data_IF_846562788055
#
_entry.id   IF_846562788055
#
_cell.length_a   1.000
_cell.length_b   1.000
_cell.length_c   1.000
_cell.angle_alpha   90.00
_cell.angle_beta   90.00
_cell.angle_gamma   90.00
#
_symmetry.space_group_name_H-M   'P 1'
#
loop_
_entity.id
_entity.type
_entity.pdbx_description
1 polymer ?
#
# COMPACT_ATOMS: atom_id res chain seq x y z
N UNK A 1 10.77 -11.62 -4.50
CA UNK A 1 9.75 -11.05 -3.93
C UNK A 1 9.64 -9.74 -4.59
N UNK A 2 7.79 -9.42 -4.35
CA UNK A 2 7.72 -7.91 -5.17
C UNK A 2 7.58 -7.00 -3.97
N UNK A 3 7.42 -7.37 -2.13
CA UNK A 3 7.15 -6.74 -0.95
C UNK A 3 7.68 -7.00 -0.21
N UNK A 4 8.54 -6.40 0.67
CA UNK A 4 9.05 -6.78 2.10
C UNK A 4 9.18 -5.88 2.82
N UNK A 5 8.16 -5.75 4.39
CA UNK A 5 8.04 -5.23 4.85
C UNK A 5 8.13 -5.39 6.21
N UNK A 6 8.89 -4.51 7.10
CA UNK A 6 9.13 -4.38 8.25
C UNK A 6 8.24 -3.74 9.12
N UNK A 7 8.25 -4.47 10.39
CA UNK A 7 7.41 -4.15 11.04
C UNK A 7 7.44 -4.51 12.77
N UNK A 8 7.10 -3.35 13.84
CA UNK A 8 7.61 -3.81 15.12
C UNK A 8 5.84 -4.55 15.76
N UNK A 9 6.22 -6.09 16.49
CA UNK A 9 4.59 -6.33 16.52
C UNK A 9 5.08 -6.14 18.42
N UNK A 10 5.60 -5.44 18.97
CA UNK A 10 5.58 -5.71 20.39
C UNK A 10 4.42 -4.99 21.23
N UNK A 11 3.65 -5.56 21.72
CA UNK A 11 2.71 -5.48 22.52
C UNK A 11 0.84 -5.63 22.21
N UNK A 12 0.93 -6.83 20.94
CA UNK A 12 -0.17 -7.48 20.53
C UNK A 12 -0.21 -8.23 21.16
N UNK A 13 -1.69 -8.78 20.97
CA UNK A 13 -2.29 -9.78 21.52
C UNK A 13 -2.22 -10.83 20.60
N UNK A 14 -2.10 -12.49 21.50
CA UNK A 14 -1.79 -13.59 20.47
C UNK A 14 -3.13 -13.86 19.18
N UNK A 15 -4.48 -13.30 19.73
CA UNK A 15 -5.58 -13.77 19.30
C UNK A 15 -5.71 -12.36 17.63
N UNK A 16 -5.16 -11.12 18.04
CA UNK A 16 -5.11 -10.45 16.75
C UNK A 16 -3.94 -10.79 16.10
N UNK A 17 -2.56 -11.20 16.48
CA UNK A 17 -1.71 -12.09 15.56
C UNK A 17 -2.41 -12.77 14.63
N UNK A 18 -2.99 -14.13 15.18
CA UNK A 18 -3.41 -15.01 14.35
C UNK A 18 -4.58 -14.37 13.46
N UNK A 19 -5.47 -13.63 13.54
CA UNK A 19 -6.12 -12.59 12.50
C UNK A 19 -5.74 -11.72 11.27
N UNK A 20 -4.64 -11.28 12.09
CA UNK A 20 -3.74 -10.24 10.70
C UNK A 20 -2.76 -11.72 10.03
N UNK A 21 -2.32 -12.61 10.55
CA UNK A 21 -1.73 -13.95 10.12
C UNK A 21 -3.23 -14.44 8.70
N UNK A 22 -4.01 -14.13 9.22
CA UNK A 22 -5.24 -14.80 7.96
C UNK A 22 -5.70 -14.16 7.41
N UNK A 23 -5.68 -12.99 7.41
CA UNK A 23 -5.89 -11.77 6.65
C UNK A 23 -4.68 -11.57 5.45
N UNK A 24 -3.31 -11.56 6.25
CA UNK A 24 -2.28 -11.63 5.22
C UNK A 24 -2.37 -13.13 4.16
N UNK A 25 -2.49 -14.16 4.65
CA UNK A 25 -3.04 -15.09 4.08
C UNK A 25 -3.76 -15.14 2.79
N UNK A 26 -4.93 -14.40 3.00
CA UNK A 26 -5.64 -14.37 1.94
C UNK A 26 -5.35 -13.28 0.71
N UNK A 27 -4.71 -12.17 1.57
CA UNK A 27 -3.53 -10.86 0.70
C UNK A 27 -2.86 -11.70 -0.13
N UNK A 28 -2.39 -13.44 -0.51
CA UNK A 28 -1.17 -14.15 -0.24
C UNK A 28 0.19 -13.40 -0.08
N UNK A 29 0.12 -13.31 0.78
CA UNK A 29 1.32 -12.76 1.97
C UNK A 29 1.97 -13.55 3.22
N UNK A 30 2.96 -13.63 3.26
CA UNK A 30 3.62 -14.42 4.07
C UNK A 30 3.99 -13.58 5.68
N UNK A 31 3.53 -13.92 6.67
CA UNK A 31 4.33 -13.17 7.78
C UNK A 31 4.68 -14.34 9.02
N UNK A 32 6.68 -13.91 9.15
CA UNK A 32 7.57 -14.43 9.60
C UNK A 32 7.96 -13.60 10.13
N UNK A 33 8.53 -14.04 11.49
CA UNK A 33 9.58 -13.47 12.59
C UNK A 33 10.87 -13.96 12.71
N UNK A 34 11.56 -12.84 11.86
CA UNK A 34 12.82 -13.58 11.69
C UNK A 34 14.11 -12.86 12.21
N UNK A 35 15.14 -13.35 12.45
CA UNK A 35 16.30 -12.47 13.23
C UNK A 35 16.92 -11.67 12.51
N UNK A 36 16.64 -10.42 12.94
CA UNK A 36 17.35 -9.21 12.63
C UNK A 36 18.38 -9.40 11.58
N UNK A 37 19.69 -10.37 12.05
CA UNK A 37 21.05 -10.52 11.30
C UNK A 37 20.56 -11.33 10.45
N UNK A 38 20.15 -12.32 10.44
CA UNK A 38 19.41 -12.91 8.93
C UNK A 38 18.88 -12.45 7.95
N UNK A 39 17.98 -11.12 7.91
CA UNK A 39 17.23 -10.09 7.62
C UNK A 39 18.27 -9.49 6.91
N UNK A 40 19.61 -8.89 7.37
CA UNK A 40 20.06 -7.56 7.29
C UNK A 40 21.08 -8.61 6.23
N UNK A 41 21.62 -9.93 6.27
CA UNK A 41 22.68 -10.64 5.58
C UNK A 41 21.38 -10.79 3.98
N UNK A 42 20.68 -11.28 4.34
CA UNK A 42 19.32 -11.48 2.94
C UNK A 42 19.50 -10.29 1.85
N UNK A 43 19.01 -8.54 2.88
CA UNK A 43 19.59 -7.31 2.47
C UNK A 43 20.51 -7.28 1.15
N UNK A 44 20.97 -7.27 2.27
CA UNK A 44 23.11 -7.29 2.00
C UNK A 44 23.13 -7.83 0.43
N UNK A 45 23.08 -8.99 0.69
CA UNK A 45 23.15 -9.93 -0.67
C UNK A 45 22.29 -9.79 -1.70
N UNK A 46 21.29 -9.07 -1.43
CA UNK A 46 20.14 -8.23 -2.45
C UNK A 46 20.64 -7.27 -2.78
N UNK A 47 21.61 -6.54 -2.85
CA UNK A 47 21.84 -4.88 -2.55
C UNK A 47 20.73 -4.23 -2.74
N UNK A 48 20.31 -4.25 -1.45
CA UNK A 48 18.93 -3.03 -0.99
C UNK A 48 19.65 -2.54 0.24
N UNK A 49 20.62 -1.31 0.38
CA UNK A 49 20.88 -0.72 1.24
C UNK A 49 19.83 0.31 2.24
N UNK A 50 20.32 0.70 3.53
CA UNK A 50 19.19 1.82 4.00
C UNK A 50 18.36 1.13 4.69
N UNK A 51 17.83 0.25 5.32
CA UNK A 51 16.73 0.02 5.99
C UNK A 51 17.68 -0.96 7.65
N UNK A 52 19.00 -0.80 7.42
CA UNK A 52 19.75 -1.72 8.26
C UNK A 52 19.35 -0.59 9.69
N UNK A 53 19.26 0.61 9.70
CA UNK A 53 18.61 1.46 10.71
C UNK A 53 17.54 1.13 11.37
N UNK A 54 16.47 0.65 10.40
CA UNK A 54 15.04 0.00 10.49
C UNK A 54 15.11 -1.39 11.51
N UNK A 55 16.57 -2.02 10.88
CA UNK A 55 16.32 -3.70 11.96
C UNK A 55 17.15 -3.33 13.21
N UNK A 56 16.22 -2.63 13.84
CA UNK A 56 16.46 -2.66 15.54
C UNK A 56 15.66 -2.78 16.51
N UNK A 57 15.64 -3.56 17.17
CA UNK A 57 14.34 -3.98 18.30
C UNK A 57 14.06 -5.72 17.61
N UNK A 58 12.18 -5.53 18.35
CA UNK A 58 11.78 -7.19 17.90
C UNK A 58 10.87 -6.70 16.12
N UNK A 59 11.65 -7.57 15.08
CA UNK A 59 10.81 -7.28 13.59
C UNK A 59 10.17 -8.28 13.41
N UNK A 60 9.06 -8.03 12.50
CA UNK A 60 8.59 -8.96 11.93
C UNK A 60 8.77 -8.88 10.37
N UNK A 61 8.61 -9.69 9.72
CA UNK A 61 9.07 -9.44 7.95
C UNK A 61 7.57 -10.08 7.34
N UNK A 62 7.42 -9.18 6.28
CA UNK A 62 5.88 -9.72 5.46
C UNK A 62 6.97 -9.28 3.99
N UNK A 63 5.95 -11.00 3.42
CA UNK A 63 7.14 -11.31 2.15
C UNK A 63 5.77 -11.15 1.20
N UNK A 64 5.33 -10.57 0.13
CA UNK A 64 4.02 -11.03 -0.75
C UNK A 64 4.95 -11.25 -2.38
N UNK A 65 4.79 -12.15 -3.20
CA UNK A 65 5.56 -11.93 -4.58
C UNK A 65 4.26 -11.82 -5.45
N UNK A 66 3.19 -11.59 -5.16
CA UNK A 66 2.40 -11.79 -6.85
C UNK A 66 1.87 -10.00 -6.74
N UNK A 67 1.31 -9.26 -5.33
CA UNK A 67 0.76 -7.76 -5.19
C UNK A 67 1.36 -7.43 -3.61
N UNK A 68 1.53 -5.80 -3.58
CA UNK A 68 1.64 -5.29 -3.12
C UNK A 68 0.90 -4.08 -2.21
N UNK A 69 -0.16 -3.90 -2.91
CA UNK A 69 -1.12 -3.07 -2.31
C UNK A 69 -1.99 -3.68 -1.32
N UNK A 70 -2.52 -5.16 -1.64
CA UNK A 70 -3.35 -5.63 -0.80
C UNK A 70 -2.59 -6.44 0.57
N UNK A 71 -1.83 -6.72 1.10
CA UNK A 71 -1.40 -6.83 2.20
C UNK A 71 -0.70 -5.33 2.58
N UNK A 72 -0.34 -4.13 2.25
CA UNK A 72 0.58 -2.86 2.64
C UNK A 72 -1.32 -2.43 3.18
N UNK A 73 -2.63 -2.87 2.82
CA UNK A 73 -3.59 -2.20 3.30
C UNK A 73 -4.27 -3.13 4.80
N UNK A 74 -4.16 -4.55 4.26
CA UNK A 74 -3.83 -5.35 5.63
C UNK A 74 -3.20 -4.49 6.60
N UNK A 75 -1.91 -4.42 6.61
CA UNK A 75 -1.21 -3.82 7.44
C UNK A 75 -1.34 -2.88 8.08
N UNK A 76 -1.64 -1.73 7.02
CA UNK A 76 -2.08 0.05 7.47
C UNK A 76 -3.75 -0.09 8.37
N UNK A 77 -4.75 -0.80 7.76
CA UNK A 77 -5.49 -1.44 8.67
C UNK A 77 -5.23 -1.83 10.19
N UNK A 78 -4.72 -2.52 10.13
CA UNK A 78 -4.51 -3.53 11.59
C UNK A 78 -3.60 -2.27 12.40
N UNK A 79 -2.64 -1.67 11.95
CA UNK A 79 -1.80 -0.31 12.68
C UNK A 79 -2.67 0.67 12.82
N UNK A 80 -4.02 1.04 12.40
CA UNK A 80 -4.79 1.83 13.09
C UNK A 80 -5.93 1.25 14.21
N UNK A 81 -6.32 -0.13 13.99
CA UNK A 81 -6.57 -0.76 15.30
C UNK A 81 -5.97 -1.02 16.36
N UNK A 82 -4.49 -0.99 16.28
CA UNK A 82 -3.61 -1.08 16.94
C UNK A 82 -2.31 -0.55 16.98
N UNK A 83 -2.71 0.42 18.01
CA UNK A 83 -1.48 2.12 18.36
C UNK A 83 -0.29 0.86 18.33
N UNK A 84 0.18 0.06 19.32
CA UNK A 84 1.50 -0.77 19.32
C UNK A 84 1.94 -1.47 18.23
N UNK A 85 1.42 -1.51 17.32
CA UNK A 85 1.86 -2.13 15.37
C UNK A 85 2.43 -0.65 14.91
N UNK A 86 4.21 -1.15 14.65
CA UNK A 86 4.15 -0.17 13.86
C UNK A 86 4.93 -0.47 12.63
N UNK A 87 4.62 0.26 11.59
CA UNK A 87 5.52 -0.01 10.41
C UNK A 87 6.81 0.65 10.57
N UNK A 88 7.63 -0.01 10.41
CA UNK A 88 9.42 0.53 10.52
C UNK A 88 9.62 1.25 9.01
N UNK A 89 9.34 0.50 7.91
CA UNK A 89 9.49 0.33 6.85
C UNK A 89 9.26 -0.38 5.74
N UNK A 90 10.12 -0.88 4.20
CA UNK A 90 9.99 -1.74 4.00
C UNK A 90 10.79 -1.52 1.89
N UNK A 91 10.65 -2.94 1.54
CA UNK A 91 11.11 -2.79 0.23
C UNK A 91 9.61 -2.66 -0.75
N UNK A 92 9.12 -2.15 -2.08
CA UNK A 92 8.69 -2.32 -3.15
C UNK A 92 9.39 -2.48 -3.97
N UNK A 93 9.41 -3.66 -4.78
CA UNK A 93 9.78 -3.33 -5.88
C UNK A 93 11.62 -3.27 -6.33
N UNK A 94 11.87 -3.30 -5.14
CA UNK A 94 13.63 -3.34 -5.61
C UNK A 94 13.68 -1.68 -4.59
N UNK A 95 12.41 -0.71 -4.11
CA UNK A 95 13.30 0.53 -3.73
C UNK A 95 12.49 0.30 -2.42
N UNK A 96 13.53 0.76 -1.52
CA UNK A 96 13.48 1.31 0.08
C UNK A 96 12.28 2.22 -0.06
N UNK A 97 11.60 1.80 0.80
CA UNK A 97 10.33 2.97 1.25
C UNK A 97 10.78 3.07 2.96
N UNK A 98 10.22 4.09 3.11
CA UNK A 98 10.09 5.11 4.91
C UNK A 98 8.25 4.37 4.61
N UNK A 99 8.13 4.24 6.32
CA UNK A 99 6.73 4.32 7.02
C UNK A 99 5.44 5.30 6.18
N UNK A 100 5.83 6.73 6.11
CA UNK A 100 5.32 7.19 5.91
C UNK A 100 4.85 6.83 4.09
N UNK A 101 5.67 6.90 3.15
CA UNK A 101 5.46 6.36 2.23
C UNK A 101 4.49 4.96 1.81
N UNK A 102 4.55 3.82 2.56
CA UNK A 102 4.27 2.86 2.84
C UNK A 102 2.45 3.34 3.47
N UNK A 103 2.18 3.73 4.52
CA UNK A 103 0.98 4.53 4.66
C UNK A 103 0.34 5.21 3.48
N UNK A 104 1.09 5.87 3.32
CA UNK A 104 0.78 6.82 1.42
C UNK A 104 -0.18 5.42 0.57
N UNK A 105 0.86 5.05 0.77
CA UNK A 105 0.28 3.93 -0.51
C UNK A 105 -0.57 2.64 0.07
N UNK A 106 -0.91 2.63 1.12
CA UNK A 106 -1.53 1.69 1.70
C UNK A 106 -2.97 2.66 1.70
N UNK A 107 -3.05 3.92 1.89
CA UNK A 107 -4.33 4.23 1.66
C UNK A 107 -4.93 4.60 0.12
N UNK A 108 -3.96 4.53 -0.76
CA UNK A 108 -4.54 4.07 -2.56
C UNK A 108 -5.89 3.28 -2.42
N UNK A 109 -6.22 3.28 -3.47
CA UNK A 109 -7.17 2.36 -4.00
C UNK A 109 -6.75 1.13 -4.75
N UNK A 110 -7.90 0.33 -4.87
CA UNK A 110 -7.83 -0.97 -5.52
C UNK A 110 -6.82 -0.79 -6.83
N UNK A 111 -5.88 -1.10 -7.39
CA UNK A 111 -5.15 -1.09 -8.67
C UNK A 111 -6.52 -1.12 -9.79
N UNK A 112 -7.30 -1.96 -9.52
CA UNK A 112 -8.45 -1.91 -10.82
C UNK A 112 -9.30 -0.25 -10.10
N UNK A 113 -9.31 -0.09 -9.41
CA UNK A 113 -10.40 1.08 -9.19
C UNK A 113 -9.13 2.26 -9.53
N UNK A 114 -8.06 2.47 -9.52
CA UNK A 114 -6.95 3.66 -10.26
C UNK A 114 -6.72 3.44 -11.24
N UNK A 115 -6.77 2.26 -12.01
CA UNK A 115 -6.82 2.46 -13.57
C UNK A 115 -8.48 2.61 -13.93
N UNK A 116 -9.76 2.37 -13.34
CA UNK A 116 -10.83 3.16 -13.64
C UNK A 116 -11.08 4.56 -13.16
N UNK A 117 -10.16 5.02 -12.15
CA UNK A 117 -10.41 6.43 -12.35
C UNK A 117 -9.27 6.99 -13.01
N UNK A 118 -8.21 6.70 -13.58
CA UNK A 118 -7.39 6.76 -15.09
C UNK A 118 -8.20 6.92 -16.16
N UNK A 119 -8.91 5.88 -16.04
CA UNK A 119 -10.23 5.83 -17.31
C UNK A 119 -10.88 7.03 -17.59
N UNK A 120 -11.88 7.04 -16.29
CA UNK A 120 -12.61 7.76 -16.03
C UNK A 120 -12.11 9.51 -16.50
N UNK A 121 -10.93 9.82 -15.58
CA UNK A 121 -10.51 11.36 -15.78
C UNK A 121 -10.13 11.28 -17.51
N UNK A 122 -9.54 10.61 -18.14
CA UNK A 122 -8.94 10.76 -19.82
C UNK A 122 -10.53 11.10 -20.49
N UNK A 123 -11.69 10.19 -20.05
CA UNK A 123 -13.05 10.62 -20.79
C UNK A 123 -13.89 11.37 -20.07
N UNK A 124 -13.21 12.29 -18.59
CA UNK A 124 -13.84 13.11 -18.37
C UNK A 124 -14.09 14.49 -19.16
N UNK A 125 -12.57 14.26 -20.05
CA UNK A 125 -12.54 15.59 -20.56
C UNK A 125 -13.10 15.75 -22.01
N UNK A 126 -13.37 14.69 -22.32
CA UNK A 126 -13.92 14.73 -23.79
C UNK A 126 -15.96 14.57 -23.03
N UNK A 127 -16.75 14.66 -21.90
CA UNK A 127 -17.77 14.46 -21.43
C UNK A 127 -17.79 16.20 -21.22
N UNK A 128 -16.64 16.90 -20.55
CA UNK A 128 -17.04 18.06 -19.96
C UNK A 128 -17.01 18.84 -21.57
N UNK A 129 -16.06 18.77 -22.83
CA UNK A 129 -16.36 19.28 -23.72
C UNK A 129 -18.25 19.03 -24.25
N UNK A 130 -18.17 18.27 -24.34
CA UNK A 130 -19.55 17.78 -24.92
C UNK A 130 -20.61 18.46 -24.10
N UNK A 131 -20.71 18.54 -22.78
CA UNK A 131 -21.63 19.48 -21.97
C UNK A 131 -21.47 21.31 -22.38
N UNK A 132 -20.11 21.38 -22.27
CA UNK A 132 -20.23 23.18 -22.85
C UNK A 132 -20.59 22.86 -24.27
N UNK A 133 -20.59 22.43 -25.24
CA UNK A 133 -21.60 22.37 -26.34
C UNK A 133 -22.49 22.38 -26.29
N UNK A 134 -23.34 21.44 -25.29
CA UNK A 134 -24.76 21.32 -25.30
C UNK A 134 -25.25 22.69 -24.46
N UNK A 135 -24.20 23.24 -23.64
CA UNK A 135 -24.92 24.72 -22.38
C UNK A 135 -24.68 25.33 -23.33
N UNK A 136 -23.60 25.82 -24.93
CA UNK A 136 -23.86 27.20 -25.63
C UNK A 136 -24.52 26.59 -26.61
N UNK A 137 -25.68 25.77 -26.99
CA UNK A 137 -26.53 25.18 -27.74
C UNK A 137 -27.83 26.16 -27.11
N UNK A 138 -27.90 25.87 -25.73
CA UNK A 138 -29.16 25.94 -24.59
C UNK A 138 -29.15 27.54 -24.77
N UNK A 139 -28.14 28.10 -24.37
CA UNK A 139 -27.81 29.28 -24.31
C UNK A 139 -28.22 30.55 -25.66
N UNK A 140 -28.11 29.47 -26.85
CA UNK A 140 -28.33 30.03 -28.09
C UNK A 140 -29.71 29.79 -28.81
N UNK A 141 -30.04 28.90 -28.02
CA UNK A 141 -31.74 29.00 -28.46
C UNK A 141 -32.38 30.11 -27.09
N UNK A 142 -31.97 29.95 -26.18
CA UNK A 142 -32.59 30.92 -25.19
C UNK A 142 -32.20 32.61 -25.91
N UNK A 143 -31.48 32.94 -26.65
CA UNK A 143 -31.19 34.05 -27.22
C UNK A 143 -31.58 34.35 -28.21
N UNK A 144 -32.45 33.64 -28.86
CA UNK A 144 -32.75 33.77 -29.95
C UNK A 144 -34.02 33.57 -29.71
N UNK A 145 -35.09 33.70 -28.39
CA UNK A 145 -36.37 33.48 -28.16
C UNK A 145 -36.52 34.86 -27.52
#
# INVERSE_FOLDING_TARGET
TKLVLLTDYRGINVADVTNLRTELRNAKAEYKVIKNNITRRALAECGIEGLEEQLTGPTAVIMSNEDYLEPAKAIYKFSKDNDFYKIKGGVIEGKVMTAEEIITLAKLPSRETLLSMLAGALLGNISKLAVALDQVKVQKESAEA
#
